data_IF_999977680756
#
_entry.id   IF_999977680756
#
_cell.length_a   1.000
_cell.length_b   1.000
_cell.length_c   1.000
_cell.angle_alpha   90.00
_cell.angle_beta   90.00
_cell.angle_gamma   90.00
#
_symmetry.space_group_name_H-M   'P 1'
#
loop_
_entity.id
_entity.type
_entity.pdbx_description
1 polymer ?
#
# COMPACT_ATOMS: atom_id res chain seq x y z
N UNK A 1 -4.37 -0.44 13.87
CA UNK A 1 -4.71 -1.84 13.23
C UNK A 1 -3.67 -2.25 13.00
N UNK A 2 -3.06 -3.63 12.63
CA UNK A 2 -1.84 -3.93 12.27
C UNK A 2 -1.93 -3.97 10.64
N UNK A 3 -1.10 -3.71 9.74
CA UNK A 3 -0.51 -3.31 8.46
C UNK A 3 -0.11 -4.82 8.00
N UNK A 4 -0.36 -5.74 7.08
CA UNK A 4 0.32 -6.66 6.49
C UNK A 4 0.95 -6.39 5.13
N UNK A 5 1.81 -6.49 4.83
CA UNK A 5 2.55 -6.53 3.29
C UNK A 5 2.43 -7.46 3.18
N UNK A 6 1.78 -8.05 2.20
CA UNK A 6 1.55 -9.58 1.12
C UNK A 6 3.12 -9.25 0.55
N UNK A 7 3.78 -10.55 0.28
CA UNK A 7 5.22 -10.94 -0.47
C UNK A 7 4.97 -10.34 -2.11
N UNK A 8 3.96 -10.65 -2.78
CA UNK A 8 3.62 -9.75 -3.83
C UNK A 8 3.83 -8.19 -3.65
N UNK A 9 3.25 -7.83 -3.04
CA UNK A 9 3.55 -5.95 -2.94
C UNK A 9 5.08 -5.83 -2.32
N UNK A 10 5.32 -6.42 -1.47
CA UNK A 10 6.81 -6.58 -0.86
C UNK A 10 7.91 -6.44 -2.20
N UNK A 11 7.56 -7.60 -3.20
CA UNK A 11 8.23 -7.71 -4.36
C UNK A 11 8.01 -7.09 -5.23
N UNK A 12 7.12 -6.20 -5.33
CA UNK A 12 6.64 -4.89 -6.51
C UNK A 12 7.80 -3.84 -6.11
N UNK A 13 8.67 -3.77 -4.86
CA UNK A 13 8.86 -2.45 -4.79
C UNK A 13 10.55 -2.53 -5.23
N UNK A 14 10.98 -3.89 -5.43
CA UNK A 14 11.95 -4.17 -6.41
C UNK A 14 11.76 -3.81 -7.78
N UNK A 15 10.68 -3.26 -8.05
CA UNK A 15 10.54 -2.78 -9.92
C UNK A 15 10.97 -1.37 -10.15
N UNK A 16 11.41 -0.57 -10.99
CA UNK A 16 11.80 0.27 -11.48
C UNK A 16 10.31 1.30 -11.49
N UNK A 17 9.48 0.65 -11.85
CA UNK A 17 8.01 1.54 -11.49
C UNK A 17 7.41 1.53 -10.31
N UNK A 18 8.11 0.75 -9.29
CA UNK A 18 7.71 1.31 -7.41
C UNK A 18 9.13 2.47 -7.14
N UNK A 19 10.07 2.14 -8.20
CA UNK A 19 11.58 3.02 -7.05
C UNK A 19 11.26 4.11 -6.12
N UNK A 20 11.45 3.94 -5.19
CA UNK A 20 11.34 5.56 -4.30
C UNK A 20 10.05 5.48 -3.46
N UNK A 21 9.72 4.42 -3.21
CA UNK A 21 8.67 3.74 -2.63
C UNK A 21 9.24 3.03 -1.70
N UNK A 22 9.16 3.51 -0.45
CA UNK A 22 9.94 2.47 0.55
C UNK A 22 8.58 1.94 1.66
N UNK A 23 8.60 0.84 2.37
CA UNK A 23 8.06 -0.24 3.35
C UNK A 23 7.44 0.92 4.03
N UNK A 24 8.06 1.67 4.98
CA UNK A 24 7.18 2.95 5.53
C UNK A 24 6.22 3.79 4.96
N UNK A 25 6.11 4.28 3.79
CA UNK A 25 5.40 5.07 2.92
C UNK A 25 4.03 4.87 2.52
N UNK A 26 4.10 2.75 1.96
CA UNK A 26 2.77 1.72 2.02
C UNK A 26 2.29 1.67 3.38
N UNK A 27 2.69 1.54 4.50
CA UNK A 27 1.89 1.73 6.10
C UNK A 27 1.58 2.73 5.78
N UNK A 28 2.05 3.31 5.94
CA UNK A 28 1.84 4.93 6.32
C UNK A 28 0.00 5.12 5.66
N UNK A 29 0.53 5.06 4.28
CA UNK A 29 -0.83 5.43 3.40
C UNK A 29 -2.17 3.65 3.78
N UNK A 30 -1.72 2.51 4.25
CA UNK A 30 -2.51 1.73 4.83
C UNK A 30 -3.38 2.29 6.28
N UNK A 31 -2.43 2.93 6.95
CA UNK A 31 -3.16 3.34 7.78
C UNK A 31 -3.58 4.63 7.69
N UNK A 32 -3.36 5.87 7.13
CA UNK A 32 -4.30 6.79 6.74
C UNK A 32 -5.88 6.44 5.77
N UNK A 33 -6.08 5.11 5.40
CA UNK A 33 -6.88 4.73 5.00
C UNK A 33 -8.41 4.38 5.98
N UNK A 34 -9.33 5.55 6.07
CA UNK A 34 -10.20 5.30 7.22
C UNK A 34 -11.61 4.30 6.77
N UNK A 35 -11.83 4.08 7.97
CA UNK A 35 -13.07 2.93 7.94
C UNK A 35 -12.80 1.20 7.70
N UNK A 36 -13.26 0.52 7.23
CA UNK A 36 -13.16 -1.10 7.19
C UNK A 36 -13.05 -1.30 5.50
N UNK A 37 -12.27 -1.88 5.00
CA UNK A 37 -12.44 -2.16 4.04
C UNK A 37 -12.45 -3.38 3.38
N UNK A 38 -13.73 -4.21 3.51
CA UNK A 38 -14.40 -5.60 3.67
C UNK A 38 -14.10 -6.09 1.72
N UNK A 39 -14.09 -5.21 0.63
CA UNK A 39 -13.48 -5.36 -0.40
C UNK A 39 -12.10 -5.30 -1.06
N UNK A 40 -11.17 -6.04 -1.64
CA UNK A 40 -9.97 -5.44 -2.66
C UNK A 40 -10.00 -4.17 -2.95
N UNK A 41 -9.86 -3.07 -2.58
CA UNK A 41 -10.27 -1.44 -2.72
C UNK A 41 -9.21 -0.73 -3.26
N UNK A 42 -8.78 -0.23 -4.57
CA UNK A 42 -7.76 0.60 -4.75
C UNK A 42 -8.27 1.82 -4.74
N UNK A 43 -7.20 2.31 -3.60
CA UNK A 43 -6.94 3.90 -2.84
C UNK A 43 -5.93 4.30 -3.90
N UNK A 44 -6.26 5.92 -4.28
CA UNK A 44 -5.34 6.78 -5.48
C UNK A 44 -4.45 7.97 -4.84
N UNK A 45 -3.33 8.03 -4.87
CA UNK A 45 -3.02 9.34 -4.94
C UNK A 45 -2.23 9.50 -3.94
N UNK A 46 -1.85 8.69 -3.27
CA UNK A 46 -0.93 8.65 -2.13
C UNK A 46 0.89 9.02 -2.36
N UNK A 47 1.55 10.08 -1.85
CA UNK A 47 2.35 10.49 -2.44
C UNK A 47 3.45 10.00 -1.35
N UNK A 48 4.87 9.40 -1.49
CA UNK A 48 6.07 9.15 -0.98
C UNK A 48 6.48 9.80 -0.22
N UNK A 49 7.56 9.86 0.89
CA UNK A 49 8.39 11.08 1.18
C UNK A 49 9.37 11.24 0.45
N UNK A 50 9.75 10.74 -1.02
CA UNK A 50 10.49 10.90 -2.19
C UNK A 50 9.74 11.73 -2.77
N UNK A 51 8.36 12.08 -2.67
CA UNK A 51 7.74 13.30 -3.77
C UNK A 51 6.57 12.09 -4.70
N UNK A 52 7.25 10.87 -4.68
CA UNK A 52 6.61 9.98 -5.94
C UNK A 52 5.41 9.86 -5.18
N UNK A 53 4.33 9.70 -6.30
CA UNK A 53 2.72 9.17 -6.54
C UNK A 53 2.77 8.21 -6.48
N UNK A 54 1.32 7.34 -5.81
CA UNK A 54 1.39 6.02 -6.28
C UNK A 54 -0.02 5.49 -5.65
N UNK A 55 -0.55 4.44 -5.99
CA UNK A 55 -1.96 3.66 -5.51
C UNK A 55 -2.07 2.79 -4.56
N UNK A 56 -2.15 2.29 -3.96
CA UNK A 56 -2.66 1.23 -2.76
C UNK A 56 -4.00 0.27 -3.10
N UNK A 57 -3.34 -0.97 -3.32
CA UNK A 57 -4.73 -1.76 -3.25
C UNK A 57 -4.65 -2.69 -1.98
N UNK A 58 -6.01 -2.41 -0.99
CA UNK A 58 -6.01 -3.17 0.32
C UNK A 58 -7.05 -3.65 0.72
N UNK A 59 -7.44 -4.64 1.80
CA UNK A 59 -8.60 -5.49 2.12
C UNK A 59 -8.51 -5.77 3.53
N UNK A 60 -9.05 -5.41 4.14
CA UNK A 60 -9.13 -5.79 5.58
C UNK A 60 -9.33 -7.57 5.73
N UNK A 61 -8.74 -8.26 6.53
CA UNK A 61 -9.13 -9.67 6.92
C UNK A 61 -9.05 -9.18 8.40
N UNK A 62 -9.17 -10.43 9.49
CA UNK A 62 -9.48 -10.58 10.66
C UNK A 62 -8.16 -10.13 11.33
N UNK A 63 -6.36 -10.51 10.99
CA UNK A 63 -5.56 -10.32 11.36
C UNK A 63 -5.17 -8.74 10.87
N UNK A 64 -5.89 -8.08 10.56
CA UNK A 64 -5.41 -6.90 10.19
C UNK A 64 -5.88 -6.32 8.50
N UNK A 65 -5.09 -4.73 8.57
CA UNK A 65 -5.28 -4.59 6.41
C UNK A 65 -3.72 -5.03 5.76
N UNK A 66 -4.53 -6.29 5.02
CA UNK A 66 -3.76 -6.44 4.13
C UNK A 66 -3.48 -5.62 2.88
N UNK A 67 -2.49 -5.00 2.48
CA UNK A 67 -1.77 -4.50 1.42
C UNK A 67 -1.57 -5.67 0.05
N UNK A 68 -2.20 -5.54 -0.77
CA UNK A 68 -2.21 -6.52 -1.63
C UNK A 68 -1.29 -6.11 -3.13
N UNK A 69 -1.13 -4.74 -3.36
CA UNK A 69 -0.40 -4.07 -3.92
C UNK A 69 0.10 -2.68 -4.35
N UNK A 70 1.34 -2.52 -4.81
CA UNK A 70 1.59 -1.07 -5.13
C UNK A 70 1.89 -0.56 -6.38
N UNK A 71 1.17 0.62 -6.86
CA UNK A 71 1.07 1.00 -8.07
C UNK A 71 1.20 2.49 -8.25
N UNK A 72 2.80 2.46 -8.32
CA UNK A 72 3.72 3.62 -8.51
C UNK A 72 3.08 4.02 -9.73
N UNK A 73 3.27 5.89 -9.88
CA UNK A 73 3.36 6.09 -11.10
C UNK A 73 4.36 6.60 -11.86
#
# INVERSE_FOLDING_TARGET
>A
MRVIVTEHAARRLRKARQAEITMRDIIAAAEAVPGTVLTATRFRGFVARSGRVFDLVVKDIPEGRLVITVIGK
#
